data_IF_470749896017
#
_entry.id   IF_470749896017
#
_cell.length_a   1.000
_cell.length_b   1.000
_cell.length_c   1.000
_cell.angle_alpha   90.00
_cell.angle_beta   90.00
_cell.angle_gamma   90.00
#
_symmetry.space_group_name_H-M   'P 1'
#
loop_
_entity.id
_entity.type
_entity.pdbx_description
1 polymer ?
#
# COMPACT_ATOMS: atom_id res chain seq x y z
N UNK A 1 -24.01 28.73 -12.44
CA UNK A 1 -23.45 28.50 -14.06
C UNK A 1 -23.28 26.66 -13.51
N UNK A 2 -24.25 25.53 -14.29
CA UNK A 2 -24.09 24.30 -13.88
C UNK A 2 -22.82 23.61 -14.99
N UNK A 3 -21.66 23.53 -14.08
CA UNK A 3 -20.59 22.46 -14.74
C UNK A 3 -21.52 21.18 -15.47
N UNK A 4 -20.95 21.29 -16.65
CA UNK A 4 -21.67 20.44 -17.49
C UNK A 4 -20.59 18.53 -16.75
N UNK A 5 -21.55 17.87 -16.17
CA UNK A 5 -21.42 16.73 -15.34
C UNK A 5 -20.57 15.86 -16.23
N UNK A 6 -20.90 15.81 -17.82
CA UNK A 6 -20.01 14.54 -18.37
C UNK A 6 -18.62 14.89 -18.77
N UNK A 7 -18.39 15.61 -18.71
CA UNK A 7 -16.96 16.59 -19.37
C UNK A 7 -15.64 15.93 -18.22
N UNK A 8 -16.01 16.65 -16.98
CA UNK A 8 -15.45 15.95 -15.52
C UNK A 8 -15.56 14.60 -15.10
N UNK A 9 -16.24 13.48 -15.45
CA UNK A 9 -16.60 12.11 -15.30
C UNK A 9 -16.29 11.25 -16.57
N UNK A 10 -15.75 11.92 -17.64
CA UNK A 10 -15.56 10.76 -18.54
C UNK A 10 -14.62 9.04 -17.81
N UNK A 11 -15.54 8.05 -17.99
CA UNK A 11 -15.17 6.80 -17.34
C UNK A 11 -14.13 6.74 -17.77
N UNK A 12 -13.70 7.15 -18.89
CA UNK A 12 -12.20 6.74 -19.46
C UNK A 12 -11.24 7.46 -19.06
N UNK A 13 -11.47 8.41 -18.54
CA UNK A 13 -10.30 9.32 -17.73
C UNK A 13 -10.55 8.72 -16.34
N UNK A 14 -11.25 8.34 -15.67
CA UNK A 14 -11.84 7.91 -14.34
C UNK A 14 -11.10 6.09 -14.65
N UNK A 15 -11.13 5.33 -15.25
CA UNK A 15 -10.60 4.26 -15.44
C UNK A 15 -9.09 4.02 -15.45
N UNK A 16 -8.34 5.11 -16.84
CA UNK A 16 -6.96 5.57 -16.62
C UNK A 16 -6.38 6.10 -15.13
N UNK A 17 -7.04 6.90 -14.68
CA UNK A 17 -6.66 7.29 -13.21
C UNK A 17 -6.51 6.56 -12.26
N UNK A 18 -7.54 5.36 -12.56
CA UNK A 18 -7.43 4.16 -10.81
C UNK A 18 -5.76 3.24 -11.44
N UNK A 19 -6.05 3.20 -13.38
CA UNK A 19 -4.95 2.03 -13.56
C UNK A 19 -3.67 3.04 -13.14
N UNK A 20 -3.28 4.44 -13.60
CA UNK A 20 -2.30 5.27 -13.40
C UNK A 20 -1.76 5.31 -11.75
N UNK A 21 -2.54 5.31 -10.68
CA UNK A 21 -2.53 4.94 -8.71
C UNK A 21 -2.05 3.74 -8.98
N UNK A 22 -2.76 2.40 -9.81
CA UNK A 22 -2.24 1.46 -9.27
C UNK A 22 -0.92 0.94 -9.84
N UNK A 23 -0.10 1.85 -10.82
CA UNK A 23 0.99 1.61 -11.08
C UNK A 23 1.78 2.86 -10.67
N UNK A 24 1.68 3.54 -9.55
CA UNK A 24 2.72 4.43 -9.20
C UNK A 24 2.64 4.04 -7.42
N UNK A 25 1.86 3.20 -6.68
CA UNK A 25 2.09 2.92 -5.63
C UNK A 25 2.14 1.89 -4.97
N UNK A 26 3.30 1.83 -4.56
CA UNK A 26 3.90 0.79 -4.01
C UNK A 26 3.20 -0.67 -3.64
N UNK A 27 2.32 -0.12 -2.39
CA UNK A 27 1.42 -0.89 -1.65
C UNK A 27 0.64 -1.45 -2.93
N UNK A 28 -0.02 -0.98 -3.56
CA UNK A 28 -1.17 -1.43 -4.57
C UNK A 28 -0.53 -2.30 -5.74
N UNK A 29 0.84 -2.48 -6.07
CA UNK A 29 1.83 -3.18 -6.76
C UNK A 29 1.71 -4.24 -5.98
N UNK A 30 2.14 -4.87 -4.76
CA UNK A 30 2.79 -5.75 -4.63
C UNK A 30 1.28 -6.50 -2.93
N UNK A 31 0.25 -5.37 -2.84
CA UNK A 31 -1.24 -6.21 -2.91
C UNK A 31 -2.50 -6.39 -3.27
N UNK A 32 -3.01 -7.31 -3.60
CA UNK A 32 -4.19 -8.13 -3.91
C UNK A 32 -5.41 -6.66 -3.93
N UNK A 33 -5.70 -5.96 -4.82
CA UNK A 33 -6.94 -5.10 -4.61
C UNK A 33 -8.08 -5.68 -4.66
N UNK A 34 -9.66 -5.93 -3.73
CA UNK A 34 -10.54 -6.49 -3.45
C UNK A 34 -11.76 -5.24 -4.03
N UNK A 35 -12.25 -5.39 -4.25
CA UNK A 35 -13.45 -4.25 -4.23
C UNK A 35 -14.57 -4.09 -2.78
N UNK A 36 -14.57 -3.33 -1.77
CA UNK A 36 -15.13 -3.06 -0.73
C UNK A 36 -17.04 -2.33 -1.03
N UNK A 37 -17.63 -2.87 -0.56
CA UNK A 37 -19.00 -2.16 -0.43
C UNK A 37 -18.93 -0.66 0.44
N UNK A 38 -19.67 0.64 -0.45
CA UNK A 38 -19.25 1.71 -0.02
C UNK A 38 -19.46 1.80 1.61
N UNK A 39 -20.27 0.80 1.90
CA UNK A 39 -20.53 1.41 3.70
C UNK A 39 -19.76 0.72 4.63
N UNK A 40 -18.40 0.04 4.00
CA UNK A 40 -17.55 -0.85 4.84
C UNK A 40 -17.90 -2.17 4.62
N UNK A 41 -16.92 -3.13 4.94
CA UNK A 41 -17.22 -4.62 4.95
C UNK A 41 -16.75 -5.38 6.47
N UNK A 42 -17.14 -6.04 6.91
CA UNK A 42 -16.58 -6.97 8.26
C UNK A 42 -16.25 -8.31 7.55
N UNK A 43 -14.77 -8.26 7.83
CA UNK A 43 -14.32 -9.90 7.55
C UNK A 43 -14.12 -10.21 9.07
N UNK A 44 -13.38 -11.74 8.83
CA UNK A 44 -13.48 -12.57 9.88
C UNK A 44 -12.09 -13.09 10.14
N UNK A 45 -10.78 -12.95 10.94
CA UNK A 45 -9.83 -13.93 10.51
C UNK A 45 -10.35 -14.96 11.69
N UNK A 46 -9.76 -16.42 11.07
CA UNK A 46 -10.18 -17.52 11.31
C UNK A 46 -8.84 -17.88 11.91
N UNK A 47 -8.27 -18.31 13.07
CA UNK A 47 -7.13 -18.98 13.71
C UNK A 47 -7.24 -20.15 13.96
N UNK A 48 -6.67 -21.28 14.03
CA UNK A 48 -6.34 -22.41 14.47
C UNK A 48 -5.54 -22.20 15.54
N UNK A 49 -5.93 -22.93 16.87
CA UNK A 49 -4.89 -22.66 17.92
C UNK A 49 -3.72 -23.67 17.69
N UNK A 50 -4.07 -25.14 17.23
CA UNK A 50 -3.43 -26.27 17.14
C UNK A 50 -3.40 -26.86 16.19
N UNK A 51 -2.17 -27.66 16.25
CA UNK A 51 -1.75 -28.40 14.78
C UNK A 51 -2.71 -29.53 14.62
N UNK A 52 -2.91 -29.81 13.58
CA UNK A 52 -3.51 -31.44 13.19
C UNK A 52 -2.98 -32.32 13.88
N UNK A 53 -4.07 -33.52 14.51
CA UNK A 53 -3.26 -34.58 15.35
C UNK A 53 -4.04 -35.85 14.36
N UNK A 54 -2.72 -36.86 14.09
CA UNK A 54 -2.81 -38.47 13.57
C UNK A 54 -3.15 -38.95 14.62
N UNK A 55 -4.45 -39.98 14.24
CA UNK A 55 -4.97 -40.60 15.22
C UNK A 55 -5.22 -42.03 14.30
N UNK A 56 -5.20 -42.81 15.62
CA UNK A 56 -5.31 -44.47 15.01
C UNK A 56 -6.87 -44.85 14.35
N UNK A 57 -7.36 -45.19 14.07
CA UNK A 57 -8.16 -46.48 13.76
C UNK A 57 -9.08 -46.55 15.17
N UNK A 58 -9.81 -45.97 15.53
CA UNK A 58 -10.81 -46.03 16.70
C UNK A 58 -10.62 -45.02 17.78
N UNK A 59 -9.29 -44.22 17.72
CA UNK A 59 -8.77 -43.63 18.37
C UNK A 59 -9.50 -42.15 18.94
N UNK A 60 -9.55 -41.49 19.86
CA UNK A 60 -9.83 -40.70 20.61
C UNK A 60 -9.84 -39.25 20.00
N UNK A 61 -10.58 -38.45 18.99
CA UNK A 61 -10.55 -37.21 18.43
C UNK A 61 -10.08 -35.82 19.61
N UNK A 62 -8.67 -35.56 18.87
CA UNK A 62 -8.35 -34.46 19.34
C UNK A 62 -9.45 -33.02 19.38
N UNK A 63 -9.47 -32.14 20.30
CA UNK A 63 -10.07 -31.04 19.74
C UNK A 63 -8.59 -30.19 20.33
N UNK A 64 -9.04 -28.90 19.05
CA UNK A 64 -7.89 -27.89 19.14
C UNK A 64 -9.10 -26.49 19.48
N UNK A 65 -8.55 -25.90 19.96
CA UNK A 65 -9.26 -24.22 19.70
C UNK A 65 -9.50 -23.42 18.72
N UNK A 66 -10.30 -22.58 18.57
CA UNK A 66 -10.32 -21.57 17.47
C UNK A 66 -11.43 -20.27 17.63
N UNK A 67 -10.05 -19.06 17.29
CA UNK A 67 -10.47 -17.98 17.52
C UNK A 67 -10.81 -17.48 16.67
N UNK A 68 -12.13 -16.28 16.33
CA UNK A 68 -12.61 -15.66 15.10
C UNK A 68 -12.88 -14.23 15.59
N UNK A 69 -11.69 -13.82 15.02
CA UNK A 69 -11.80 -11.82 15.14
C UNK A 69 -12.46 -11.45 14.31
N UNK A 70 -13.07 -10.31 13.94
CA UNK A 70 -13.68 -9.28 13.23
C UNK A 70 -13.17 -8.36 12.93
N UNK A 71 -12.84 -8.53 11.89
CA UNK A 71 -11.69 -6.74 11.01
C UNK A 71 -13.29 -6.35 10.41
N UNK A 72 -12.68 -5.10 11.04
CA UNK A 72 -13.91 -3.74 10.42
C UNK A 72 -13.07 -3.12 9.31
N UNK A 73 -13.21 -3.22 8.02
CA UNK A 73 -12.79 -2.41 7.21
C UNK A 73 -13.85 -1.35 6.90
N UNK A 74 -13.36 0.33 7.02
CA UNK A 74 -13.79 1.35 6.60
C UNK A 74 -13.23 2.20 5.79
N UNK A 75 -13.96 2.06 4.35
CA UNK A 75 -13.84 3.35 3.50
C UNK A 75 -13.11 4.65 4.38
N UNK A 76 -12.16 4.98 3.51
CA UNK A 76 -11.49 6.42 3.60
C UNK A 76 -11.75 7.21 2.74
N UNK A 77 -12.79 8.23 2.83
CA UNK A 77 -12.49 9.39 1.90
C UNK A 77 -11.45 10.40 1.71
N UNK A 78 -10.90 10.28 0.66
CA UNK A 78 -9.57 11.28 -0.45
C UNK A 78 -10.23 12.19 -0.89
N UNK A 79 -9.97 13.56 -0.77
CA UNK A 79 -10.48 14.62 -1.63
C UNK A 79 -9.15 15.30 -2.34
N UNK A 80 -8.92 16.11 -3.58
CA UNK A 80 -8.13 17.07 -3.87
C UNK A 80 -9.40 18.07 -4.83
N UNK A 81 -9.29 18.95 -4.21
CA UNK A 81 -9.78 20.45 -4.95
C UNK A 81 -8.97 21.17 -5.77
N UNK A 82 -8.73 21.66 -7.26
CA UNK A 82 -8.01 23.03 -8.17
C UNK A 82 -9.24 23.71 -8.29
N UNK A 83 -8.60 24.83 -7.97
CA UNK A 83 -9.38 26.44 -9.13
C UNK A 83 -8.84 26.19 -10.49
N UNK A 84 -9.48 26.39 -11.16
CA UNK A 84 -9.09 26.64 -12.77
C UNK A 84 -9.47 28.00 -13.24
N UNK A 85 -8.62 28.60 -13.98
CA UNK A 85 -8.96 29.98 -14.64
C UNK A 85 -9.75 29.94 -15.75
N UNK A 86 -10.20 31.64 -15.39
CA UNK A 86 -11.36 31.76 -16.82
C UNK A 86 -10.83 31.42 -17.96
N UNK A 87 -9.32 31.60 -18.53
CA UNK A 87 -8.63 30.90 -19.66
C UNK A 87 -8.82 29.65 -19.98
N UNK A 88 -9.48 28.96 -18.61
CA UNK A 88 -9.36 27.40 -19.06
C UNK A 88 -11.17 27.43 -19.48
N UNK A 89 -11.49 28.25 -19.06
CA UNK A 89 -12.90 28.10 -19.11
C UNK A 89 -13.23 28.48 -20.90
N UNK A 90 -12.45 29.55 -21.29
CA UNK A 90 -12.52 29.86 -22.75
C UNK A 90 -11.77 29.11 -23.20
N UNK A 91 -10.65 28.44 -23.45
CA UNK A 91 -10.14 27.57 -23.96
C UNK A 91 -10.55 26.62 -25.06
N UNK A 92 -10.54 25.85 -26.23
CA UNK A 92 -11.06 24.79 -27.08
C UNK A 92 -11.03 23.40 -26.22
N UNK A 93 -11.92 22.86 -26.91
CA UNK A 93 -12.61 21.60 -26.33
C UNK A 93 -11.50 20.60 -26.32
N UNK A 94 -10.28 20.90 -27.05
CA UNK A 94 -9.13 20.10 -27.58
C UNK A 94 -7.77 20.69 -26.17
N UNK A 95 -7.64 21.20 -25.89
CA UNK A 95 -6.82 22.10 -24.98
C UNK A 95 -7.64 21.87 -23.80
N UNK A 96 -8.63 22.30 -23.16
CA UNK A 96 -9.22 21.55 -21.87
C UNK A 96 -9.03 19.93 -21.76
N UNK A 97 -8.94 18.91 -22.82
CA UNK A 97 -9.33 17.88 -22.52
C UNK A 97 -7.34 17.39 -22.57
N UNK A 98 -6.51 17.87 -22.83
CA UNK A 98 -5.37 18.17 -22.39
C UNK A 98 -5.15 18.33 -21.35
N UNK A 99 -5.45 19.71 -20.89
CA UNK A 99 -5.09 20.06 -19.51
C UNK A 99 -5.85 19.07 -18.31
N UNK A 100 -7.17 18.62 -18.62
CA UNK A 100 -7.55 17.34 -17.85
C UNK A 100 -6.56 16.37 -17.42
N UNK A 101 -5.99 15.60 -18.54
CA UNK A 101 -4.82 14.59 -18.94
C UNK A 101 -3.80 14.84 -17.89
N UNK A 102 -3.34 16.10 -18.08
CA UNK A 102 -2.29 16.63 -17.41
C UNK A 102 -2.45 16.90 -15.96
N UNK A 103 -3.57 17.01 -15.16
CA UNK A 103 -4.13 17.41 -14.26
C UNK A 103 -4.08 15.87 -13.79
N UNK A 104 -4.50 14.95 -14.37
CA UNK A 104 -4.79 12.98 -13.63
C UNK A 104 -3.95 12.74 -13.94
N UNK A 105 -2.55 13.36 -14.77
CA UNK A 105 -1.32 12.49 -14.45
C UNK A 105 -0.45 12.83 -13.02
N UNK A 106 -0.52 14.53 -12.87
CA UNK A 106 -0.23 15.12 -11.30
C UNK A 106 -1.31 14.50 -10.40
N UNK A 107 -2.33 14.29 -10.30
CA UNK A 107 -3.60 13.48 -9.57
C UNK A 107 -3.35 12.49 -8.81
N UNK A 108 -3.04 11.41 -10.28
CA UNK A 108 -2.41 10.16 -9.90
C UNK A 108 -1.56 9.93 -9.17
N UNK A 109 -0.37 10.64 -9.29
CA UNK A 109 0.95 10.72 -8.64
C UNK A 109 0.63 11.05 -6.74
N UNK A 110 0.07 12.48 -6.93
CA UNK A 110 -0.29 12.34 -5.05
C UNK A 110 -1.60 11.66 -4.41
N UNK A 111 -2.08 11.11 -5.17
CA UNK A 111 -3.10 9.91 -4.87
C UNK A 111 -2.62 8.54 -4.18
N UNK A 112 -1.47 8.35 -5.39
CA UNK A 112 -0.58 7.40 -4.77
C UNK A 112 0.09 6.99 -4.28
N UNK A 113 0.88 8.46 -3.83
CA UNK A 113 1.96 8.49 -2.51
C UNK A 113 1.18 8.82 -1.16
N UNK A 114 -0.42 9.54 -1.57
CA UNK A 114 -1.16 9.34 -0.58
C UNK A 114 -1.64 8.22 0.35
N UNK A 115 -2.22 7.50 -0.34
CA UNK A 115 -2.27 5.89 0.25
C UNK A 115 -1.20 5.55 0.60
N UNK A 116 0.16 4.97 -0.17
CA UNK A 116 1.49 4.48 0.65
C UNK A 116 1.55 5.69 1.93
N UNK A 117 1.67 6.53 2.13
CA UNK A 117 1.56 7.16 3.49
C UNK A 117 0.52 6.96 4.55
N UNK A 118 -0.59 6.55 3.89
CA UNK A 118 -1.77 6.44 4.78
C UNK A 118 -1.52 5.55 5.88
N UNK A 119 -1.38 4.35 4.47
CA UNK A 119 -1.43 2.73 5.30
C UNK A 119 0.09 2.46 5.71
N UNK A 120 1.31 3.00 5.30
CA UNK A 120 2.41 2.92 5.80
C UNK A 120 2.36 3.42 7.39
N UNK A 121 2.20 4.81 7.50
CA UNK A 121 2.47 6.04 8.22
C UNK A 121 1.22 6.56 8.97
N UNK A 122 -0.02 6.07 8.86
CA UNK A 122 -1.06 6.77 9.18
C UNK A 122 -1.60 8.07 9.66
N UNK A 123 -0.73 8.75 8.18
CA UNK A 123 -0.53 9.82 8.54
C UNK A 123 -1.73 10.78 7.23
N UNK A 124 -1.88 12.01 7.37
CA UNK A 124 -2.66 12.90 7.00
C UNK A 124 -1.48 13.40 5.68
N UNK A 125 -1.43 12.66 4.38
CA UNK A 125 -0.78 13.72 3.03
C UNK A 125 -0.41 14.88 2.79
N UNK A 126 -1.18 15.45 3.33
CA UNK A 126 -1.43 17.05 3.24
C UNK A 126 -0.38 17.75 4.36
N UNK A 127 -0.61 16.85 5.89
CA UNK A 127 0.10 17.91 6.81
C UNK A 127 0.85 16.89 7.16
N UNK A 128 1.18 15.95 6.69
CA UNK A 128 2.17 15.08 7.31
C UNK A 128 1.87 14.45 8.62
N UNK A 129 1.22 14.65 9.64
CA UNK A 129 0.36 14.89 10.94
C UNK A 129 -0.35 13.46 11.16
N UNK A 130 -0.31 12.75 12.05
CA UNK A 130 -1.44 11.55 12.40
C UNK A 130 -3.05 12.09 11.91
N UNK A 131 -3.73 11.10 11.82
CA UNK A 131 -5.08 11.21 11.78
C UNK A 131 -5.87 10.37 12.06
N UNK A 132 -6.69 11.56 13.03
CA UNK A 132 -7.81 10.08 13.83
C UNK A 132 -8.86 9.47 12.91
N UNK A 133 -9.23 9.91 11.88
CA UNK A 133 -9.91 9.27 10.54
C UNK A 133 -8.99 7.97 10.22
N UNK A 134 -7.80 7.25 10.20
CA UNK A 134 -7.10 6.22 10.76
C UNK A 134 -6.32 5.51 11.86
N UNK A 135 -6.33 6.28 12.77
CA UNK A 135 -5.96 5.94 14.01
C UNK A 135 -4.96 5.36 13.98
N UNK A 136 -4.98 3.90 14.27
CA UNK A 136 -4.14 2.77 14.46
C UNK A 136 -3.91 1.96 13.75
N UNK A 137 -5.22 2.21 12.38
CA UNK A 137 -4.83 1.25 11.40
C UNK A 137 -4.31 1.32 10.35
N UNK A 138 -2.68 1.50 10.74
CA UNK A 138 -1.84 1.63 9.74
C UNK A 138 -0.63 0.55 9.93
N UNK A 139 0.42 0.28 9.02
CA UNK A 139 1.79 -0.63 8.98
C UNK A 139 2.75 -0.26 10.55
N UNK A 140 2.78 0.74 10.65
CA UNK A 140 3.91 1.03 11.64
C UNK A 140 3.02 0.93 12.81
N UNK A 141 2.03 0.63 13.51
CA UNK A 141 0.89 0.60 14.31
C UNK A 141 1.08 -1.02 14.36
N UNK A 142 0.45 -1.57 13.43
CA UNK A 142 0.00 -2.97 13.60
C UNK A 142 1.19 -4.17 13.23
N UNK A 143 2.11 -3.33 12.95
CA UNK A 143 3.51 -4.48 12.69
C UNK A 143 4.02 -4.71 13.84
N UNK A 144 4.45 -5.49 14.26
CA UNK A 144 5.33 -5.92 15.74
C UNK A 144 6.76 -6.59 15.43
N UNK A 145 7.06 -7.27 14.19
CA UNK A 145 7.56 -7.57 13.62
C UNK A 145 8.68 -6.91 13.02
N UNK A 146 10.00 -5.99 13.52
CA UNK A 146 10.61 -5.17 13.42
C UNK A 146 11.89 -5.29 13.17
N UNK A 147 13.09 -4.77 12.87
CA UNK A 147 14.37 -5.32 12.77
C UNK A 147 14.74 -3.76 12.65
N UNK A 148 15.57 -3.53 13.40
CA UNK A 148 16.22 -1.93 13.96
C UNK A 148 17.28 -1.66 12.95
N UNK A 149 17.39 -0.69 11.84
CA UNK A 149 18.67 -1.03 11.28
C UNK A 149 19.21 0.50 11.51
N UNK A 150 20.54 0.94 11.26
CA UNK A 150 21.08 1.95 11.12
C UNK A 150 21.88 2.15 10.19
N UNK A 151 21.53 1.50 8.96
CA UNK A 151 22.07 1.67 7.60
C UNK A 151 23.70 1.06 7.73
N UNK A 152 24.35 0.19 9.05
CA UNK A 152 25.69 -0.04 8.67
C UNK A 152 26.05 -1.38 7.49
N UNK A 153 25.16 -2.23 7.83
CA UNK A 153 25.00 -3.68 7.33
C UNK A 153 23.63 -3.69 6.85
N UNK A 154 23.21 -3.23 5.53
CA UNK A 154 21.59 -3.38 4.76
C UNK A 154 21.48 -4.54 3.92
N UNK A 155 21.98 -5.17 3.90
CA UNK A 155 21.92 -6.50 3.80
C UNK A 155 22.05 -7.48 5.03
N UNK A 156 22.25 -7.51 5.81
CA UNK A 156 22.36 -8.42 6.98
C UNK A 156 20.88 -7.89 7.49
N UNK A 157 20.50 -6.81 7.40
CA UNK A 157 18.72 -6.14 7.94
C UNK A 157 17.94 -6.59 7.12
N UNK A 158 18.27 -6.83 5.79
CA UNK A 158 17.50 -7.92 4.94
C UNK A 158 17.23 -9.47 5.04
N UNK A 159 18.53 -9.38 5.12
CA UNK A 159 18.54 -11.28 5.40
C UNK A 159 17.85 -11.64 7.38
N UNK A 160 17.86 -10.87 7.89
CA UNK A 160 17.30 -11.23 9.24
C UNK A 160 15.52 -10.68 9.10
N UNK A 161 15.73 -9.48 8.58
CA UNK A 161 13.43 -9.17 7.98
C UNK A 161 13.20 -10.80 7.18
N UNK A 162 14.27 -11.12 5.84
CA UNK A 162 13.54 -12.40 5.45
C UNK A 162 13.26 -13.36 6.60
N UNK A 163 14.35 -13.89 7.44
CA UNK A 163 13.92 -14.83 8.01
C UNK A 163 12.89 -14.25 9.32
N UNK A 164 12.92 -13.44 9.94
CA UNK A 164 11.45 -13.42 10.28
C UNK A 164 10.11 -13.81 9.71
N UNK A 165 10.15 -13.51 8.70
CA UNK A 165 8.84 -13.47 8.22
C UNK A 165 8.89 -15.07 7.84
N UNK A 166 9.96 -15.88 7.34
CA UNK A 166 9.87 -17.37 7.35
C UNK A 166 10.10 -18.13 8.41
N UNK A 167 10.51 -17.56 9.50
CA UNK A 167 9.92 -18.38 10.55
C UNK A 167 8.06 -18.14 11.61
N UNK A 168 7.61 -17.80 10.32
CA UNK A 168 6.10 -17.73 10.19
C UNK A 168 5.64 -19.12 9.47
N UNK A 169 6.44 -19.57 8.76
CA UNK A 169 5.60 -20.33 8.49
C UNK A 169 5.17 -19.46 6.50
N UNK A 170 6.12 -18.29 6.15
CA UNK A 170 5.34 -17.74 5.08
C UNK A 170 6.48 -17.25 4.52
N UNK A 171 6.72 -17.10 3.38
CA UNK A 171 7.08 -16.94 1.95
C UNK A 171 7.36 -15.21 1.52
N UNK A 172 8.30 -14.70 1.51
CA UNK A 172 8.91 -13.10 1.21
C UNK A 172 8.39 -13.12 -0.06
N UNK A 173 7.05 -12.40 -0.70
CA UNK A 173 6.86 -12.68 -2.40
C UNK A 173 7.46 -11.33 -2.92
N UNK A 174 8.13 -10.21 -1.59
CA UNK A 174 8.22 -8.98 -2.81
C UNK A 174 8.60 -8.37 -1.25
N UNK A 175 8.96 -7.00 -2.03
CA UNK A 175 10.07 -5.86 -0.73
C UNK A 175 9.84 -4.27 -0.93
N UNK A 176 9.55 -3.39 -0.07
CA UNK A 176 9.48 -2.15 0.02
C UNK A 176 10.45 -1.77 0.46
N UNK A 177 10.81 -0.45 -0.20
CA UNK A 177 12.45 -0.01 0.87
C UNK A 177 11.70 1.64 0.16
N UNK A 178 12.88 2.43 0.84
CA UNK A 178 13.05 3.93 1.05
C UNK A 178 14.20 4.34 -0.20
N UNK A 179 13.78 4.96 -0.89
CA UNK A 179 15.12 5.68 -1.52
C UNK A 179 16.41 5.69 -1.05
N UNK A 180 16.50 5.56 0.37
CA UNK A 180 17.81 5.94 1.25
C UNK A 180 18.29 4.23 1.87
N UNK A 181 17.36 4.00 1.87
CA UNK A 181 17.88 2.19 2.08
C UNK A 181 18.48 1.73 0.99
N UNK A 182 17.33 1.66 -0.62
CA UNK A 182 18.20 1.28 -1.18
C UNK A 182 18.98 1.75 -1.91
N UNK A 183 19.69 3.19 -1.95
CA UNK A 183 21.11 3.55 -2.21
C UNK A 183 22.22 3.39 -0.65
N UNK A 184 22.11 2.92 0.06
CA UNK A 184 22.58 1.85 1.25
C UNK A 184 23.11 0.41 0.50
N UNK A 185 21.64 0.11 0.50
CA UNK A 185 22.04 -1.58 -0.10
C UNK A 185 23.08 -1.66 -1.31
N UNK A 186 22.42 -0.50 -2.52
CA UNK A 186 23.32 -0.20 -3.99
C UNK A 186 24.92 0.15 -3.76
N UNK A 187 25.20 0.59 -2.36
CA UNK A 187 27.02 1.14 -2.28
C UNK A 187 27.39 -0.58 -1.63
N UNK A 188 26.91 -1.85 -1.21
CA UNK A 188 27.48 -2.47 -0.97
C UNK A 188 28.20 -3.01 -1.44
N UNK A 189 29.85 -3.36 -0.99
CA UNK A 189 30.64 -4.14 -1.78
C UNK A 189 31.21 -5.53 -1.28
N UNK A 190 31.30 -6.78 -2.14
CA UNK A 190 32.21 -7.71 -1.43
C UNK A 190 33.60 -7.63 -1.11
N UNK A 191 34.07 -8.68 -0.94
CA UNK A 191 35.62 -8.63 -0.38
C UNK A 191 36.34 -8.16 -0.81
N UNK A 192 36.07 -8.47 -2.97
CA UNK A 192 36.82 -7.82 -4.01
C UNK A 192 36.19 -6.63 -4.35
N UNK A 193 35.74 -5.47 -3.38
CA UNK A 193 35.29 -4.28 -3.67
C UNK A 193 34.38 -3.92 -5.12
N UNK A 194 33.40 -5.18 -6.10
CA UNK A 194 32.80 -5.63 -6.63
C UNK A 194 31.57 -4.92 -5.97
N UNK A 195 30.58 -4.47 -6.20
CA UNK A 195 28.81 -4.09 -5.94
C UNK A 195 28.01 -5.60 -6.12
N UNK A 196 27.45 -5.60 -4.26
CA UNK A 196 27.18 -6.66 -4.22
C UNK A 196 25.71 -6.45 -5.25
N UNK A 197 24.84 -5.59 -5.48
CA UNK A 197 24.03 -5.68 -5.91
C UNK A 197 24.07 -4.75 -7.39
N UNK A 198 24.39 -5.03 -8.23
CA UNK A 198 24.51 -4.55 -9.60
C UNK A 198 22.74 -4.19 -9.95
N UNK A 199 22.11 -4.92 -9.58
CA UNK A 199 20.72 -4.63 -10.69
C UNK A 199 19.79 -3.45 -9.68
N UNK A 200 20.28 -2.42 -8.63
CA UNK A 200 19.48 -1.68 -7.27
C UNK A 200 20.40 -0.17 -8.03
#
# INVERSE_FOLDING_TARGET
MTLNKGALFDPVLVTDLFNKVKGESSLAKLSRQEPIPFNGQKEFVFTMENEIDVVAESGKKSHGGVSLEPIIITPIKVEYGARVSNEFMIASEEERINILRAFNDGFAKKVARGLDLMAFHGVNPRTGSPTAVIGNNHFDAKVTQTVDSDLSDPNQDVEAAIAMVQGTDNDVTGMIMSPGFRSALAQQKDAQGLPMFPEL
#
